data_IF_844539975315
#
_entry.id   IF_844539975315
#
_cell.length_a   1.000
_cell.length_b   1.000
_cell.length_c   1.000
_cell.angle_alpha   90.00
_cell.angle_beta   90.00
_cell.angle_gamma   90.00
#
_symmetry.space_group_name_H-M   'P 1'
#
loop_
_entity.id
_entity.type
_entity.pdbx_description
1 polymer ?
#
# COMPACT_ATOMS: atom_id res chain seq x y z
N UNK A 1 -68.94 -13.47 -16.93
CA UNK A 1 -67.93 -12.64 -16.07
C UNK A 1 -66.82 -12.23 -16.76
N UNK A 2 -66.78 -10.69 -16.68
CA UNK A 2 -65.62 -10.00 -17.12
C UNK A 2 -64.04 -10.21 -16.26
N UNK A 3 -63.15 -10.44 -16.57
CA UNK A 3 -61.88 -10.48 -15.84
C UNK A 3 -61.22 -8.97 -16.18
N UNK A 4 -61.10 -7.90 -15.51
CA UNK A 4 -60.63 -6.76 -15.90
C UNK A 4 -59.47 -7.19 -15.23
N UNK A 5 -58.43 -6.68 -16.73
CA UNK A 5 -57.01 -6.32 -16.69
C UNK A 5 -57.06 -5.37 -15.86
N UNK A 6 -56.24 -5.60 -14.49
CA UNK A 6 -55.21 -4.33 -13.73
C UNK A 6 -54.28 -3.90 -14.77
N UNK A 7 -53.90 -2.66 -14.81
CA UNK A 7 -53.19 -1.66 -15.40
C UNK A 7 -51.62 -2.03 -14.60
N UNK A 8 -50.47 -2.52 -15.87
CA UNK A 8 -49.37 -2.50 -15.11
C UNK A 8 -48.89 -1.05 -14.86
N UNK A 9 -48.71 -1.13 -13.39
CA UNK A 9 -47.95 0.21 -13.05
C UNK A 9 -46.79 0.54 -13.53
N UNK A 10 -46.34 1.51 -14.17
CA UNK A 10 -45.05 2.09 -14.51
C UNK A 10 -43.94 1.34 -13.11
N UNK A 11 -43.16 0.38 -13.40
CA UNK A 11 -41.81 0.17 -12.45
C UNK A 11 -40.68 1.67 -13.20
N UNK A 12 -41.08 2.62 -12.85
CA UNK A 12 -40.22 3.82 -12.19
C UNK A 12 -39.07 3.14 -11.39
N UNK A 13 -38.07 2.82 -12.20
CA UNK A 13 -37.04 2.44 -11.60
C UNK A 13 -36.22 3.76 -10.58
N UNK A 14 -36.05 4.52 -9.83
CA UNK A 14 -35.73 4.96 -9.31
C UNK A 14 -34.71 5.04 -9.44
N UNK A 15 -33.68 5.56 -10.70
CA UNK A 15 -32.27 6.37 -10.54
C UNK A 15 -31.71 6.26 -8.99
N UNK A 16 -30.93 5.49 -8.61
CA UNK A 16 -30.35 5.45 -7.79
C UNK A 16 -29.05 6.47 -7.79
N UNK A 17 -29.12 7.28 -6.64
CA UNK A 17 -28.25 8.80 -6.24
C UNK A 17 -27.09 8.18 -5.94
N UNK A 18 -26.35 8.54 -6.36
CA UNK A 18 -24.85 8.01 -6.38
C UNK A 18 -24.04 9.08 -5.88
N UNK A 19 -22.98 9.43 -4.54
CA UNK A 19 -22.42 10.29 -4.52
C UNK A 19 -20.74 10.01 -5.27
N UNK A 20 -20.29 10.98 -6.01
CA UNK A 20 -18.67 10.76 -6.73
C UNK A 20 -18.23 11.97 -6.03
N UNK A 21 -16.71 11.86 -5.24
CA UNK A 21 -15.58 12.43 -4.85
C UNK A 21 -14.52 12.54 -6.40
N UNK A 22 -14.16 14.02 -5.85
CA UNK A 22 -13.17 14.04 -7.06
C UNK A 22 -12.23 14.80 -6.61
N UNK A 23 -10.50 14.24 -7.06
CA UNK A 23 -9.45 14.97 -6.15
C UNK A 23 -9.40 16.52 -6.46
N UNK A 24 -8.72 17.07 -5.33
CA UNK A 24 -8.50 18.69 -5.54
C UNK A 24 -8.22 19.38 -6.75
N UNK A 25 -7.59 18.90 -7.43
CA UNK A 25 -6.70 19.12 -9.06
C UNK A 25 -7.31 19.02 -10.20
N UNK A 26 -8.67 18.46 -10.07
CA UNK A 26 -9.94 17.82 -11.11
C UNK A 26 -10.82 19.12 -10.85
N UNK A 27 -11.35 19.32 -9.20
CA UNK A 27 -11.84 20.02 -8.73
C UNK A 27 -11.89 21.73 -9.16
N UNK A 28 -10.32 21.89 -8.96
CA UNK A 28 -9.60 23.12 -9.75
C UNK A 28 -10.12 22.90 -10.91
N UNK A 29 -9.43 22.21 -12.25
CA UNK A 29 -9.26 22.42 -13.38
C UNK A 29 -10.45 22.68 -14.34
N UNK A 30 -11.49 21.93 -13.45
CA UNK A 30 -12.71 21.61 -13.86
C UNK A 30 -13.74 22.57 -13.48
N UNK A 31 -13.55 23.60 -12.38
CA UNK A 31 -14.50 24.39 -11.95
C UNK A 31 -15.56 23.94 -11.26
N UNK A 32 -15.20 23.01 -10.67
CA UNK A 32 -16.41 22.14 -9.78
C UNK A 32 -16.82 23.07 -8.29
N UNK A 33 -17.93 23.00 -8.35
CA UNK A 33 -18.71 23.83 -7.30
C UNK A 33 -18.36 23.23 -5.80
N UNK A 34 -18.07 22.30 -6.13
CA UNK A 34 -17.36 21.35 -4.18
C UNK A 34 -16.73 19.81 -4.94
N UNK A 35 -16.11 19.18 -4.44
CA UNK A 35 -15.75 18.19 -4.33
C UNK A 35 -16.28 16.85 -4.43
N UNK A 36 -17.34 16.95 -4.06
CA UNK A 36 -18.30 15.42 -3.97
C UNK A 36 -19.54 16.07 -4.77
N UNK A 37 -20.22 15.60 -5.65
CA UNK A 37 -21.09 15.51 -6.76
C UNK A 37 -22.21 14.37 -6.52
N UNK A 38 -23.52 14.48 -6.46
CA UNK A 38 -24.42 13.63 -6.53
C UNK A 38 -24.87 13.85 -8.23
N UNK A 39 -25.05 12.23 -8.67
CA UNK A 39 -25.06 11.73 -10.01
C UNK A 39 -25.76 10.60 -9.93
N UNK A 40 -26.74 10.29 -11.05
CA UNK A 40 -27.57 9.21 -11.42
C UNK A 40 -27.11 8.78 -12.36
N UNK A 41 -27.42 6.84 -11.72
CA UNK A 41 -26.96 5.56 -12.81
C UNK A 41 -26.95 4.30 -12.08
N UNK A 42 -27.02 3.38 -12.92
CA UNK A 42 -26.91 2.01 -12.52
C UNK A 42 -25.15 1.47 -12.60
N UNK A 43 -24.74 2.02 -13.18
CA UNK A 43 -23.33 2.10 -13.87
C UNK A 43 -22.81 2.85 -13.67
N UNK A 44 -20.93 2.91 -13.56
CA UNK A 44 -20.28 4.16 -13.56
C UNK A 44 -20.27 5.00 -14.47
N UNK A 45 -20.40 4.25 -16.14
CA UNK A 45 -20.77 5.25 -16.77
C UNK A 45 -21.58 5.96 -16.69
N UNK A 46 -22.72 5.51 -16.32
CA UNK A 46 -23.89 6.28 -16.53
C UNK A 46 -24.09 7.55 -15.22
N UNK A 47 -23.10 7.13 -14.20
CA UNK A 47 -23.09 8.35 -13.51
C UNK A 47 -22.38 9.39 -13.77
N UNK A 48 -20.75 9.02 -14.64
CA UNK A 48 -20.33 9.82 -14.82
C UNK A 48 -20.69 10.57 -16.02
N UNK A 49 -21.20 10.21 -17.02
CA UNK A 49 -22.29 10.63 -18.00
C UNK A 49 -23.34 11.57 -17.46
N UNK A 50 -24.45 11.12 -16.54
CA UNK A 50 -25.20 12.13 -15.91
C UNK A 50 -24.48 13.23 -15.27
N UNK A 51 -23.24 12.99 -14.69
CA UNK A 51 -22.50 14.36 -14.04
C UNK A 51 -21.81 15.14 -15.21
N UNK A 52 -21.23 14.89 -16.16
CA UNK A 52 -21.15 15.26 -17.39
C UNK A 52 -22.18 16.17 -17.79
N UNK A 53 -23.59 15.87 -17.60
CA UNK A 53 -24.37 16.52 -18.85
C UNK A 53 -24.67 17.91 -17.63
N UNK A 54 -24.95 17.44 -16.40
CA UNK A 54 -24.99 18.41 -15.42
C UNK A 54 -23.41 20.08 -15.40
N UNK A 55 -22.03 19.13 -15.42
CA UNK A 55 -20.94 19.80 -15.52
C UNK A 55 -20.11 19.32 -17.04
N UNK A 56 -20.41 20.27 -17.67
CA UNK A 56 -20.14 19.68 -19.33
C UNK A 56 -18.54 19.61 -19.12
N UNK A 57 -18.20 20.75 -18.34
CA UNK A 57 -16.37 20.70 -18.19
C UNK A 57 -15.79 19.60 -17.61
N UNK A 58 -16.26 18.63 -16.72
CA UNK A 58 -15.96 17.46 -16.55
C UNK A 58 -15.56 16.70 -17.94
N UNK A 59 -16.29 16.86 -18.86
CA UNK A 59 -16.48 16.09 -20.07
C UNK A 59 -15.05 15.74 -20.56
N UNK A 60 -13.89 16.78 -21.14
CA UNK A 60 -12.83 17.15 -21.72
C UNK A 60 -11.91 16.68 -20.27
N UNK A 61 -11.77 16.81 -19.30
CA UNK A 61 -11.16 15.92 -18.55
C UNK A 61 -11.19 14.44 -18.16
N UNK A 62 -12.17 13.75 -18.06
CA UNK A 62 -12.66 12.55 -17.72
C UNK A 62 -12.60 11.55 -18.94
N UNK A 63 -13.12 11.66 -20.23
CA UNK A 63 -13.11 11.27 -21.43
C UNK A 63 -12.23 11.63 -22.62
N UNK A 64 -12.08 10.41 -23.34
CA UNK A 64 -10.97 10.65 -24.85
C UNK A 64 -11.91 11.23 -25.81
N UNK A 65 -11.71 12.47 -26.50
CA UNK A 65 -12.35 12.80 -27.61
C UNK A 65 -12.59 12.05 -28.51
N UNK A 66 -12.14 10.73 -28.79
CA UNK A 66 -11.94 9.86 -29.77
C UNK A 66 -13.02 8.94 -30.27
N UNK A 67 -12.73 8.46 -28.64
CA UNK A 67 -13.59 6.90 -28.39
C UNK A 67 -14.44 7.00 -27.51
N UNK A 68 -14.86 8.05 -26.76
CA UNK A 68 -15.80 8.34 -25.27
C UNK A 68 -15.43 7.29 -24.20
N UNK A 69 -14.26 7.16 -24.16
CA UNK A 69 -13.64 6.24 -23.24
C UNK A 69 -13.57 7.16 -22.18
N UNK A 70 -13.47 6.68 -20.74
CA UNK A 70 -12.70 6.77 -19.97
C UNK A 70 -11.64 6.89 -19.66
N UNK A 71 -10.61 8.01 -19.69
CA UNK A 71 -9.26 7.99 -19.23
C UNK A 71 -8.33 7.03 -18.33
N UNK A 72 -7.39 6.52 -18.99
CA UNK A 72 -7.28 5.46 -17.98
C UNK A 72 -6.10 5.94 -16.82
N UNK A 73 -5.70 7.56 -16.65
CA UNK A 73 -5.49 8.05 -15.78
C UNK A 73 -5.83 8.06 -14.52
N UNK A 74 -7.58 8.12 -14.70
CA UNK A 74 -8.29 7.92 -13.56
C UNK A 74 -8.83 6.17 -13.17
N UNK A 75 -8.88 6.41 -12.27
CA UNK A 75 -8.94 5.53 -11.44
C UNK A 75 -10.21 5.32 -10.31
N UNK A 76 -11.36 4.36 -10.23
CA UNK A 76 -12.82 4.61 -9.49
C UNK A 76 -12.48 3.42 -8.53
N UNK A 77 -13.39 3.87 -7.48
CA UNK A 77 -13.47 2.94 -6.52
C UNK A 77 -14.88 3.12 -6.12
N UNK A 78 -15.57 2.28 -5.60
CA UNK A 78 -16.96 2.09 -4.99
C UNK A 78 -16.52 0.99 -3.73
N UNK A 79 -17.18 1.30 -2.66
CA UNK A 79 -17.33 0.46 -1.24
C UNK A 79 -15.57 0.07 -1.47
N UNK A 80 -14.59 0.49 -1.40
CA UNK A 80 -12.89 0.52 -1.26
C UNK A 80 -12.97 -0.47 -2.36
N UNK A 81 -13.30 -0.99 -3.73
CA UNK A 81 -13.02 -1.74 -4.62
C UNK A 81 -12.82 -0.80 -5.58
N UNK A 82 -11.82 -1.32 -6.67
CA UNK A 82 -11.85 -0.36 -8.11
C UNK A 82 -13.14 -1.08 -8.78
N UNK A 83 -13.67 -0.32 -9.69
CA UNK A 83 -14.59 -0.17 -10.53
C UNK A 83 -14.15 0.21 -11.56
N UNK A 84 -14.98 -0.76 -12.97
CA UNK A 84 -14.80 -0.32 -14.31
C UNK A 84 -16.20 0.64 -14.69
N UNK A 85 -15.98 1.28 -15.83
CA UNK A 85 -17.25 1.93 -16.76
C UNK A 85 -18.18 0.93 -16.67
N UNK A 86 -18.42 0.14 -16.81
CA UNK A 86 -19.40 -0.68 -17.31
C UNK A 86 -20.28 -1.66 -15.78
N UNK A 87 -19.56 -2.30 -15.08
CA UNK A 87 -19.83 -2.73 -13.44
C UNK A 87 -21.25 -1.85 -12.97
N UNK A 88 -21.82 -2.61 -12.34
CA UNK A 88 -22.78 -2.31 -11.35
C UNK A 88 -22.94 -1.78 -10.36
N UNK A 89 -23.02 -0.45 -9.83
CA UNK A 89 -23.12 0.00 -8.78
C UNK A 89 -24.49 -0.65 -7.76
N UNK A 90 -23.96 -0.32 -6.40
CA UNK A 90 -24.09 -0.80 -5.49
C UNK A 90 -25.31 0.64 -5.16
N UNK A 91 -26.57 0.23 -4.59
CA UNK A 91 -27.94 1.52 -4.30
C UNK A 91 -26.98 2.89 -3.55
N UNK A 92 -26.78 3.62 -3.72
CA UNK A 92 -26.26 5.08 -3.07
C UNK A 92 -24.55 4.95 -3.12
N UNK A 93 -23.78 3.98 -3.93
CA UNK A 93 -22.77 4.02 -4.13
C UNK A 93 -21.75 5.19 -3.83
N UNK A 94 -20.79 5.25 -2.99
CA UNK A 94 -20.01 6.18 -2.67
C UNK A 94 -18.79 6.00 -3.62
N UNK A 95 -18.96 6.93 -4.79
CA UNK A 95 -17.52 6.56 -5.81
C UNK A 95 -16.36 7.81 -5.61
N UNK A 96 -15.36 7.37 -5.31
CA UNK A 96 -14.05 8.37 -5.14
C UNK A 96 -13.02 7.78 -7.16
N UNK A 97 -12.90 8.98 -7.14
CA UNK A 97 -12.23 9.30 -8.32
C UNK A 97 -10.57 10.01 -8.13
N UNK A 98 -9.90 8.68 -8.57
CA UNK A 98 -8.22 8.48 -7.97
C UNK A 98 -7.77 8.76 -9.56
N UNK A 99 -6.83 10.06 -9.36
CA UNK A 99 -6.04 10.36 -9.97
C UNK A 99 -4.08 9.18 -10.16
N UNK A 100 -4.59 8.68 -11.02
CA UNK A 100 -3.27 7.68 -11.31
C UNK A 100 -1.91 8.53 -11.97
N UNK A 101 -0.70 8.87 -11.58
CA UNK A 101 -0.06 9.75 -12.50
C UNK A 101 1.09 8.37 -13.42
N UNK A 102 0.69 8.78 -14.70
CA UNK A 102 1.83 7.90 -15.78
C UNK A 102 2.73 8.68 -15.69
N UNK A 103 3.71 7.88 -15.56
CA UNK A 103 5.67 8.11 -15.94
C UNK A 103 6.77 7.67 -14.34
N UNK A 104 7.66 6.79 -14.98
CA UNK A 104 8.73 6.70 -14.46
C UNK A 104 8.97 6.70 -12.98
N UNK A 105 9.46 5.95 -12.20
CA UNK A 105 9.82 5.95 -10.76
C UNK A 105 10.28 7.54 -10.44
N UNK A 106 9.09 7.80 -9.83
CA UNK A 106 9.13 9.19 -9.58
C UNK A 106 8.72 9.07 -8.30
N UNK A 107 9.38 9.32 -7.23
CA UNK A 107 9.47 8.84 -5.75
C UNK A 107 8.54 10.17 -4.98
N UNK A 108 7.82 10.85 -5.99
CA UNK A 108 6.79 11.66 -5.71
C UNK A 108 5.50 11.56 -6.14
N UNK A 109 5.21 9.91 -6.84
CA UNK A 109 4.20 9.63 -7.01
C UNK A 109 3.99 8.41 -7.15
N UNK A 110 2.78 8.09 -7.33
CA UNK A 110 2.56 6.76 -7.10
C UNK A 110 2.20 6.23 -8.53
N UNK A 111 2.70 5.12 -9.46
CA UNK A 111 2.45 4.61 -10.57
C UNK A 111 1.12 4.08 -10.97
N UNK A 112 0.02 3.71 -12.02
CA UNK A 112 -1.11 2.90 -12.28
C UNK A 112 -0.87 2.03 -11.29
N UNK A 113 -0.24 1.06 -11.46
CA UNK A 113 0.12 -0.10 -10.90
C UNK A 113 0.05 -0.31 -9.29
N UNK A 114 0.62 0.56 -8.72
CA UNK A 114 0.73 1.01 -7.74
C UNK A 114 -0.13 1.37 -7.02
N UNK A 115 -1.09 2.27 -7.86
CA UNK A 115 -2.09 2.78 -7.15
C UNK A 115 -3.15 0.98 -6.92
N UNK A 116 -3.12 0.69 -7.98
CA UNK A 116 -4.24 -0.94 -7.77
C UNK A 116 -3.85 -1.62 -6.72
N UNK A 117 -2.39 -1.84 -7.02
CA UNK A 117 -1.81 -2.74 -5.72
C UNK A 117 -2.26 -2.37 -4.25
N UNK A 118 -2.43 -0.92 -3.77
CA UNK A 118 -2.44 -0.39 -2.59
C UNK A 118 -3.73 0.59 -2.39
N UNK A 119 -4.74 0.35 -3.56
CA UNK A 119 -5.89 0.89 -3.51
C UNK A 119 -6.67 0.35 -2.32
N UNK A 120 -6.27 -0.48 -1.41
CA UNK A 120 -7.16 -0.71 0.06
C UNK A 120 -6.29 -0.03 0.84
N UNK A 121 -5.17 0.69 0.84
CA UNK A 121 -4.57 1.17 1.90
C UNK A 121 -5.24 3.10 1.23
N UNK A 122 -5.16 3.39 0.34
CA UNK A 122 -5.18 4.46 -0.60
C UNK A 122 -6.39 5.34 0.10
N UNK A 123 -7.57 4.18 0.11
CA UNK A 123 -9.20 4.67 0.22
C UNK A 123 -9.28 4.46 2.13
N UNK A 124 -8.36 3.61 3.08
CA UNK A 124 -8.34 3.79 4.23
C UNK A 124 -8.32 5.46 4.65
N UNK A 125 -9.22 5.69 5.73
CA UNK A 125 -9.23 7.17 5.94
C UNK A 125 -7.98 7.32 7.07
N UNK A 126 -7.17 8.35 7.10
CA UNK A 126 -6.00 8.42 7.96
C UNK A 126 -4.78 7.93 7.25
N UNK A 127 -5.20 6.65 6.04
CA UNK A 127 -3.93 6.23 5.12
C UNK A 127 -3.65 7.37 3.93
N UNK A 128 -4.64 7.26 2.86
CA UNK A 128 -4.94 7.93 1.42
C UNK A 128 -3.73 7.79 0.92
N UNK A 129 -3.99 8.72 -0.21
CA UNK A 129 -2.21 8.59 -0.85
C UNK A 129 -1.23 9.51 -0.17
N UNK A 130 -1.11 10.27 0.54
CA UNK A 130 -0.31 10.88 1.39
C UNK A 130 0.67 9.34 2.01
N UNK A 131 -0.61 8.98 2.77
CA UNK A 131 -0.01 7.52 4.05
C UNK A 131 1.05 6.97 2.93
N UNK A 132 0.31 6.56 1.78
CA UNK A 132 0.94 5.74 0.51
C UNK A 132 2.78 6.01 0.51
N UNK A 133 2.63 7.36 -0.27
CA UNK A 133 3.62 7.96 -0.28
C UNK A 133 4.31 7.91 0.06
N UNK A 134 4.34 8.22 2.08
CA UNK A 134 5.42 8.43 2.97
C UNK A 134 5.58 6.73 3.22
N UNK A 135 5.31 5.81 3.06
CA UNK A 135 5.53 4.24 3.17
C UNK A 135 6.66 4.33 1.47
N UNK A 136 6.11 4.46 0.23
CA UNK A 136 6.92 4.54 -0.72
C UNK A 136 8.60 5.48 -0.19
N UNK A 137 8.60 6.51 0.41
CA UNK A 137 9.42 7.03 0.67
C UNK A 137 10.47 5.87 1.55
N UNK A 138 9.82 5.77 2.68
CA UNK A 138 10.61 5.40 3.77
C UNK A 138 11.23 4.62 3.48
N UNK A 139 12.69 4.02 4.26
CA UNK A 139 13.47 3.20 4.17
C UNK A 139 13.66 2.10 5.71
N UNK A 140 13.75 1.17 5.40
CA UNK A 140 13.49 0.46 6.81
C UNK A 140 14.84 -0.64 6.48
N UNK A 141 15.37 -0.89 7.72
CA UNK A 141 16.41 -1.73 8.21
C UNK A 141 16.04 -2.81 8.83
N UNK A 142 15.84 -4.02 8.40
CA UNK A 142 15.73 -5.46 9.25
C UNK A 142 16.53 -6.18 9.13
N UNK A 143 17.03 -6.34 10.67
CA UNK A 143 18.13 -7.03 11.31
C UNK A 143 17.75 -8.45 11.92
N UNK A 144 18.46 -9.63 11.22
CA UNK A 144 17.59 -10.50 11.10
C UNK A 144 16.73 -11.22 10.20
N UNK A 145 16.63 -12.05 9.49
CA UNK A 145 15.27 -12.42 8.38
C UNK A 145 15.01 -13.99 9.14
N UNK A 146 15.27 -14.34 10.11
CA UNK A 146 14.63 -15.14 10.97
C UNK A 146 13.49 -15.24 11.15
N UNK A 147 12.73 -16.14 12.49
CA UNK A 147 10.91 -16.15 12.91
C UNK A 147 10.31 -14.67 12.60
N UNK A 148 11.22 -13.90 13.62
CA UNK A 148 10.74 -12.14 13.20
C UNK A 148 10.73 -11.49 12.11
N UNK A 149 12.01 -11.33 11.57
CA UNK A 149 12.01 -10.55 10.75
C UNK A 149 11.36 -11.77 9.29
N UNK A 150 11.56 -12.52 9.06
CA UNK A 150 10.12 -13.60 8.30
C UNK A 150 8.77 -12.38 8.02
N UNK A 151 8.41 -13.04 8.78
CA UNK A 151 6.68 -12.03 9.12
C UNK A 151 7.23 -10.62 8.35
N UNK A 152 7.60 -10.14 9.72
CA UNK A 152 7.60 -8.47 8.95
C UNK A 152 8.34 -8.05 7.96
N UNK A 153 9.23 -8.26 7.09
CA UNK A 153 9.60 -8.32 6.03
C UNK A 153 8.68 -8.56 4.67
N UNK A 154 7.70 -9.63 4.75
CA UNK A 154 6.93 -9.75 4.08
C UNK A 154 5.91 -8.46 4.25
N UNK A 155 5.27 -8.43 5.36
CA UNK A 155 4.15 -7.83 5.63
C UNK A 155 4.62 -6.13 5.23
N UNK A 156 5.70 -5.59 5.44
CA UNK A 156 6.23 -4.35 5.37
C UNK A 156 6.64 -4.52 3.54
N UNK A 157 6.81 -5.25 3.05
CA UNK A 157 7.14 -5.61 1.17
C UNK A 157 5.55 -5.40 0.77
N UNK A 158 4.67 -6.20 1.50
CA UNK A 158 3.62 -6.32 0.47
C UNK A 158 2.87 -4.65 0.78
N UNK A 159 2.97 -3.94 2.47
CA UNK A 159 2.30 -2.60 2.55
C UNK A 159 3.20 -1.40 1.65
N UNK A 160 4.13 -1.90 0.77
CA UNK A 160 5.08 -0.82 -0.12
C UNK A 160 5.68 0.15 0.25
N UNK A 161 6.50 -0.29 1.34
CA UNK A 161 7.75 -0.06 2.15
C UNK A 161 8.54 0.45 0.90
N UNK A 162 9.10 1.68 0.66
CA UNK A 162 10.06 1.79 -0.76
C UNK A 162 11.45 1.25 -1.04
N UNK A 163 12.18 1.12 0.47
CA UNK A 163 13.62 0.37 0.58
C UNK A 163 13.07 -0.22 2.21
N UNK A 164 13.70 -1.83 1.76
CA UNK A 164 14.06 -2.74 2.78
C UNK A 164 15.41 -3.03 2.53
N UNK A 165 16.28 -2.81 3.36
CA UNK A 165 17.25 -3.57 4.42
C UNK A 165 17.38 -4.75 5.12
N UNK A 166 17.90 -5.99 4.74
CA UNK A 166 17.71 -6.88 4.95
C UNK A 166 19.48 -7.44 5.64
N UNK A 167 19.70 -7.35 6.86
CA UNK A 167 21.07 -8.03 7.37
C UNK A 167 20.92 -9.41 8.31
N UNK A 168 21.74 -10.45 7.45
CA UNK A 168 21.78 -12.08 8.31
C UNK A 168 22.75 -12.30 7.12
N UNK A 169 23.51 -13.55 8.35
CA UNK A 169 24.58 -13.85 7.40
C UNK A 169 24.67 -15.26 7.90
N UNK A 170 23.33 -15.76 7.83
CA UNK A 170 22.98 -17.48 7.89
C UNK A 170 22.28 -18.11 6.71
N UNK A 171 22.39 -18.86 6.46
CA UNK A 171 22.02 -19.46 5.53
C UNK A 171 20.86 -20.48 5.91
N UNK A 172 19.70 -20.88 4.46
CA UNK A 172 18.30 -21.71 5.12
C UNK A 172 18.56 -22.65 5.05
N UNK A 173 18.23 -23.21 6.55
CA UNK A 173 17.99 -24.51 6.65
C UNK A 173 16.66 -25.16 6.78
N UNK A 174 16.43 -26.41 6.78
CA UNK A 174 14.95 -27.11 6.64
C UNK A 174 14.35 -27.04 8.15
N UNK A 175 15.08 -27.09 9.01
CA UNK A 175 14.94 -26.50 10.51
C UNK A 175 14.29 -25.37 10.48
N UNK A 176 14.57 -24.19 10.07
CA UNK A 176 14.33 -22.90 9.85
C UNK A 176 12.83 -22.91 9.30
N UNK A 177 12.82 -23.84 8.35
CA UNK A 177 11.25 -23.70 7.40
C UNK A 177 9.79 -23.74 8.17
N UNK A 178 9.92 -24.01 9.70
CA UNK A 178 8.50 -24.14 10.41
C UNK A 178 7.84 -22.46 10.94
N UNK A 179 9.07 -21.66 11.10
CA UNK A 179 8.75 -20.53 11.61
C UNK A 179 9.06 -19.39 10.38
N UNK A 180 10.31 -19.52 9.69
CA UNK A 180 10.65 -18.58 8.76
C UNK A 180 10.75 -18.90 7.24
N UNK A 181 8.87 -18.16 7.39
CA UNK A 181 7.98 -18.21 6.53
C UNK A 181 8.42 -17.51 4.97
N UNK A 182 9.31 -16.33 4.84
CA UNK A 182 9.61 -15.97 3.84
C UNK A 182 10.94 -17.38 2.96
N UNK A 183 11.31 -17.87 3.61
CA UNK A 183 12.04 -18.73 2.54
C UNK A 183 11.26 -20.16 2.96
N UNK A 184 11.72 -21.15 1.70
CA UNK A 184 11.06 -22.15 1.09
C UNK A 184 12.03 -23.34 0.96
N UNK A 185 11.58 -24.11 0.38
CA UNK A 185 12.29 -25.67 -0.40
C UNK A 185 13.49 -25.30 -1.01
N UNK A 186 12.66 -24.33 -1.94
CA UNK A 186 13.36 -24.09 -3.36
C UNK A 186 14.72 -23.56 -2.92
N UNK A 187 15.17 -22.71 -1.65
CA UNK A 187 15.79 -22.04 -1.18
C UNK A 187 17.17 -22.60 -0.19
N UNK A 188 16.69 -23.78 0.09
CA UNK A 188 17.65 -24.40 0.77
C UNK A 188 19.46 -24.30 1.14
N UNK A 189 19.87 -23.97 1.67
CA UNK A 189 21.51 -23.79 1.34
C UNK A 189 21.66 -22.30 1.22
N UNK A 190 20.92 -21.23 0.36
CA UNK A 190 21.14 -20.06 0.07
C UNK A 190 21.19 -19.48 1.34
N UNK A 191 21.84 -17.88 1.30
CA UNK A 191 21.70 -17.04 1.99
C UNK A 191 20.76 -17.06 2.68
N UNK A 192 20.42 -16.39 3.55
CA UNK A 192 19.05 -15.70 3.50
C UNK A 192 18.59 -14.30 3.12
N UNK A 193 19.77 -13.76 3.63
CA UNK A 193 19.08 -12.25 2.84
C UNK A 193 18.69 -12.71 1.34
N UNK A 194 19.40 -13.72 0.27
CA UNK A 194 19.10 -14.04 -1.16
C UNK A 194 17.98 -14.34 -1.16
N UNK A 195 17.73 -15.86 -0.30
CA UNK A 195 16.38 -16.10 -0.60
C UNK A 195 15.22 -15.40 0.11
N UNK A 196 15.41 -14.56 0.93
CA UNK A 196 14.60 -13.07 1.05
C UNK A 196 13.85 -12.56 0.29
N UNK A 197 15.00 -11.84 -0.33
CA UNK A 197 15.40 -11.05 -1.49
C UNK A 197 14.38 -11.23 -2.76
N UNK A 198 14.51 -12.77 -3.18
CA UNK A 198 13.65 -13.44 -3.98
C UNK A 198 12.47 -13.46 -3.54
N UNK A 199 12.15 -14.03 -2.90
CA UNK A 199 11.03 -13.90 -2.19
C UNK A 199 10.04 -12.32 -2.07
N UNK A 200 10.54 -11.42 -1.46
CA UNK A 200 9.93 -10.08 -1.64
C UNK A 200 9.58 -9.52 -2.84
N UNK A 201 10.90 -9.54 -3.52
CA UNK A 201 10.75 -9.52 -5.01
C UNK A 201 9.50 -9.85 -5.64
N UNK A 202 9.39 -11.11 -5.60
CA UNK A 202 8.34 -11.51 -6.23
C UNK A 202 6.80 -11.26 -5.25
N UNK A 203 7.18 -11.02 -4.66
CA UNK A 203 5.70 -10.25 -3.52
C UNK A 203 5.42 -9.14 -4.31
N UNK A 204 6.59 -8.24 -4.36
CA UNK A 204 6.06 -6.63 -4.84
C UNK A 204 7.16 -6.68 -5.26
N UNK A 205 6.81 -5.87 -6.51
CA UNK A 205 8.49 -5.23 -7.86
C UNK A 205 8.31 -4.00 -7.43
N UNK A 206 7.59 -3.42 -7.13
CA UNK A 206 7.52 -1.60 -6.49
C UNK A 206 8.45 -1.24 -6.05
N UNK A 207 9.40 -2.34 -5.04
CA UNK A 207 10.16 -1.66 -4.12
C UNK A 207 11.62 -2.33 -4.57
N UNK A 208 12.23 -1.43 -3.40
CA UNK A 208 13.73 -2.07 -3.50
C UNK A 208 14.14 -2.64 -2.36
N UNK A 209 15.17 -4.23 -2.72
CA UNK A 209 15.32 -4.97 -1.31
C UNK A 209 16.85 -4.25 -1.61
N UNK A 210 17.27 -4.53 -0.42
CA UNK A 210 19.25 -4.67 -0.23
C UNK A 210 19.22 -5.54 0.37
N UNK A 211 19.88 -6.67 0.68
CA UNK A 211 20.87 -7.68 0.63
C UNK A 211 21.57 -7.66 0.96
N UNK A 212 22.06 -7.66 2.77
CA UNK A 212 23.32 -7.57 3.08
C UNK A 212 24.24 -8.58 3.62
N UNK A 213 24.40 -9.58 3.59
CA UNK A 213 24.68 -10.85 3.46
C UNK A 213 25.60 -10.79 4.25
N UNK A 214 25.72 -10.20 5.43
CA UNK A 214 26.87 -10.09 6.60
C UNK A 214 26.14 -9.82 8.04
N UNK A 215 27.34 -10.15 9.05
CA UNK A 215 26.83 -9.85 10.56
C UNK A 215 26.60 -8.74 10.71
N UNK A 216 26.00 -8.28 11.59
CA UNK A 216 26.20 -6.91 12.29
C UNK A 216 27.69 -7.03 13.37
N UNK A 217 27.92 -6.10 12.89
CA UNK A 217 29.15 -5.41 14.04
C UNK A 217 29.59 -4.03 14.30
N UNK A 218 30.68 -3.52 15.27
CA UNK A 218 30.87 -2.42 15.48
C UNK A 218 31.56 -1.55 14.67
N UNK A 219 31.85 -2.34 13.94
CA UNK A 219 32.81 -1.63 12.30
C UNK A 219 31.60 -1.29 11.42
N UNK A 220 30.47 -1.68 11.48
CA UNK A 220 29.47 -2.00 9.99
C UNK A 220 27.83 -1.19 10.52
N UNK A 221 27.68 -1.37 11.75
CA UNK A 221 26.61 -1.24 12.31
C UNK A 221 26.04 0.83 12.17
N UNK A 222 27.24 1.69 12.56
CA UNK A 222 26.99 3.07 12.07
C UNK A 222 26.38 3.33 10.80
N UNK A 223 27.35 2.83 9.94
CA UNK A 223 27.03 2.62 7.94
C UNK A 223 25.67 2.07 7.85
N UNK A 224 25.23 0.78 8.29
CA UNK A 224 23.92 0.36 7.91
C UNK A 224 23.00 1.03 8.47
N UNK A 225 22.73 1.17 9.76
CA UNK A 225 21.75 1.72 10.43
C UNK A 225 21.31 3.41 10.37
N UNK A 226 23.04 4.02 9.58
CA UNK A 226 22.60 5.69 9.15
C UNK A 226 21.98 5.98 7.83
N UNK A 227 21.97 4.36 6.97
CA UNK A 227 21.53 4.48 5.75
C UNK A 227 20.08 3.98 5.42
N UNK A 228 19.03 4.37 6.89
CA UNK A 228 17.97 3.89 6.73
C UNK A 228 17.05 4.86 7.82
N UNK A 229 15.57 4.76 8.06
CA UNK A 229 15.19 5.79 8.43
C UNK A 229 14.19 4.92 9.96
N UNK A 230 14.26 3.86 9.70
CA UNK A 230 13.96 2.90 11.12
C UNK A 230 14.39 2.02 10.79
N UNK A 231 15.07 1.27 12.37
CA UNK A 231 15.41 -0.22 12.35
C UNK A 231 14.65 -1.02 12.85
N UNK A 232 14.26 -2.62 12.62
CA UNK A 232 13.85 -3.40 13.28
C UNK A 232 14.80 -4.36 13.63
N UNK A 233 14.99 -4.93 15.17
CA UNK A 233 15.82 -5.50 15.43
C UNK A 233 14.64 -6.91 15.82
N UNK A 234 14.88 -8.08 14.18
CA UNK A 234 14.60 -9.33 14.58
C UNK A 234 15.27 -10.20 15.12
N UNK A 235 16.75 -10.04 15.86
CA UNK A 235 17.51 -10.96 16.29
C UNK A 235 17.15 -11.73 17.59
N UNK A 236 18.00 -13.09 17.94
CA UNK A 236 17.75 -13.67 19.31
C UNK A 236 18.87 -13.41 19.87
N UNK A 237 19.60 -12.69 19.45
CA UNK A 237 21.32 -12.55 20.69
C UNK A 237 21.35 -11.30 21.25
N UNK A 238 21.68 -10.93 22.61
CA UNK A 238 21.62 -10.01 23.12
C UNK A 238 23.22 -8.98 23.00
N UNK A 239 23.98 -9.58 22.25
CA UNK A 239 24.95 -9.28 21.74
C UNK A 239 24.83 -8.04 20.76
N UNK A 240 23.78 -8.52 20.07
CA UNK A 240 23.38 -7.48 18.55
C UNK A 240 22.53 -6.50 18.69
N UNK A 241 21.67 -7.01 19.46
CA UNK A 241 20.22 -5.93 20.09
C UNK A 241 21.36 -4.62 21.27
N UNK A 242 22.23 -4.93 21.71
CA UNK A 242 22.98 -3.80 22.35
C UNK A 242 23.50 -3.44 21.28
N UNK A 243 24.39 -4.01 20.43
CA UNK A 243 25.08 -2.71 19.03
C UNK A 243 23.85 -2.49 18.47
N UNK A 244 22.89 -2.38 18.16
CA UNK A 244 21.33 -2.01 17.23
C UNK A 244 21.41 -0.64 17.96
N UNK A 245 20.93 -1.06 19.16
CA UNK A 245 20.70 -0.14 19.74
C UNK A 245 21.40 1.35 20.50
N UNK A 246 22.79 0.38 20.75
CA UNK A 246 23.90 1.90 20.37
C UNK A 246 23.91 2.44 19.28
N UNK A 247 23.79 2.30 18.13
CA UNK A 247 23.74 2.97 17.07
C UNK A 247 22.86 3.33 16.43
N UNK A 248 21.32 3.14 16.71
CA UNK A 248 20.19 3.49 16.73
C UNK A 248 19.81 5.14 17.74
N UNK A 249 20.74 4.62 19.18
CA UNK A 249 20.98 6.01 20.10
C UNK A 249 21.41 7.25 19.46
N UNK A 250 22.94 6.84 19.27
CA UNK A 250 24.32 7.59 18.48
C UNK A 250 23.81 8.26 17.27
N UNK A 251 22.94 7.55 16.13
CA UNK A 251 22.55 8.19 15.04
C UNK A 251 21.10 8.45 15.14
N UNK A 252 20.30 8.63 16.57
CA UNK A 252 18.66 9.15 16.65
C UNK A 252 18.09 8.51 15.66
N UNK A 253 18.15 6.98 15.44
CA UNK A 253 17.15 6.35 14.87
C UNK A 253 16.15 5.79 15.88
N UNK A 254 14.58 5.59 15.15
CA UNK A 254 13.99 4.83 15.93
C UNK A 254 14.41 3.36 15.82
N UNK A 255 14.08 2.82 16.83
CA UNK A 255 14.36 1.07 16.83
C UNK A 255 13.00 0.42 17.22
N UNK A 256 12.41 -0.58 16.73
CA UNK A 256 11.43 -1.33 16.97
C UNK A 256 12.04 -2.44 17.49
N UNK A 257 11.93 -3.17 18.34
CA UNK A 257 12.46 -4.08 18.89
C UNK A 257 11.48 -5.01 19.64
N UNK A 258 12.04 -6.25 18.62
CA UNK A 258 10.99 -7.36 19.68
C UNK A 258 11.87 -8.94 20.17
N UNK A 259 11.10 -9.11 20.35
CA UNK A 259 11.80 -10.92 21.32
C UNK A 259 11.07 -11.61 21.65
N UNK A 260 10.89 -12.37 21.08
CA UNK A 260 10.22 -14.07 21.74
C UNK A 260 11.15 -15.12 22.60
N UNK A 261 10.44 -15.82 23.86
CA UNK A 261 11.39 -16.71 24.99
C UNK A 261 10.05 -17.43 25.16
N UNK A 262 10.11 -18.46 24.78
CA UNK A 262 8.85 -19.63 24.94
C UNK A 262 7.75 -18.91 24.55
N UNK A 263 6.58 -19.26 25.43
CA UNK A 263 4.90 -18.10 24.72
C UNK A 263 5.20 -17.06 25.42
N UNK A 264 6.23 -15.98 25.85
CA UNK A 264 6.37 -14.52 26.35
C UNK A 264 6.99 -14.43 25.27
N UNK A 265 6.45 -12.64 24.61
CA UNK A 265 6.52 -11.99 23.88
C UNK A 265 6.96 -10.40 24.19
N UNK A 266 7.84 -9.57 23.93
CA UNK A 266 8.41 -8.36 24.09
C UNK A 266 8.12 -7.54 22.66
N UNK A 267 7.69 -6.49 22.60
CA UNK A 267 7.64 -5.15 21.19
C UNK A 267 8.06 -3.99 22.15
N UNK A 268 8.56 -3.17 21.26
CA UNK A 268 8.85 -2.04 22.06
C UNK A 268 9.07 -0.97 20.74
N UNK A 269 9.07 0.28 20.96
CA UNK A 269 9.41 1.28 20.03
C UNK A 269 10.82 2.11 21.37
N UNK A 270 11.87 2.03 20.63
CA UNK A 270 12.59 2.97 21.55
C UNK A 270 13.54 3.95 20.69
N UNK A 271 14.13 4.73 21.42
CA UNK A 271 14.71 5.98 20.72
C UNK A 271 13.21 6.71 19.80
N UNK A 272 12.41 7.02 19.93
CA UNK A 272 11.41 7.89 19.37
C UNK A 272 10.37 8.78 20.21
N UNK A 273 10.40 10.00 19.52
CA UNK A 273 10.22 11.29 20.38
C UNK A 273 10.44 11.77 21.31
N UNK A 274 11.37 11.30 21.53
CA UNK A 274 12.02 11.00 22.84
C UNK A 274 11.70 10.44 24.48
N UNK A 275 11.42 9.12 23.74
CA UNK A 275 11.25 8.09 24.13
C UNK A 275 12.44 7.14 24.95
N UNK A 276 12.09 6.41 25.63
CA UNK A 276 13.86 5.35 26.08
C UNK A 276 14.14 4.54 25.13
N UNK A 277 15.40 4.73 25.37
CA UNK A 277 16.18 3.59 24.76
C UNK A 277 16.44 1.84 25.69
#
# INVERSE_FOLDING_TARGET
KHFALQPLNDLHTELSMNAVSFPDILVRVAKLPESTLEGTGSTLREVIENLCSSHPQLRAHLFHEKNNQLKEHFLFTAEEALINADDQLPEKARIEVLLATSGGIDVDSLSNEEVQRYVRHITLPGVGREGQLKLKKAKVLIIGTGGLGSPISLYLAAAGIGTLGLVDFDVVESSNLQRQIVHGNSTLGMSKVASAKQRLEDLNSHIQINAHDTALTADNALELVGAYDLIIDGTDNFDTRYLVNDACVQLGKPLVYGAIYRFDGQISVLNYKGGPC
#
